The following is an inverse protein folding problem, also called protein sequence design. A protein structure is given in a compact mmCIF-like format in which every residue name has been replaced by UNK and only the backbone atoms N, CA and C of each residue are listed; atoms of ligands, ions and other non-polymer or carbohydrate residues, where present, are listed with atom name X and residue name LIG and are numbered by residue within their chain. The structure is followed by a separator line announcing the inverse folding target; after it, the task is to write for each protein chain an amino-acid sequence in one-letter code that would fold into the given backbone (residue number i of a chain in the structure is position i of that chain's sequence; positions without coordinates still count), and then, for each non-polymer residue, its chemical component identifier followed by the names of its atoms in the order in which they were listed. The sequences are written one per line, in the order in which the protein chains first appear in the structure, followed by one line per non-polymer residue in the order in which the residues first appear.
data_IF_778955866940
#
_entry.id   IF_778955866940
#
_cell.length_a   1.000
_cell.length_b   1.000
_cell.length_c   1.000
_cell.angle_alpha   90.00
_cell.angle_beta   90.00
_cell.angle_gamma   90.00
#
_symmetry.space_group_name_H-M   'P 1'
#
loop_
_entity.id
_entity.type
_entity.pdbx_description
1 polymer ?
#
# COMPACT_ATOMS: atom_id res chain seq x y z
N UNK A 1 13.99 12.76 -11.57
CA UNK A 1 13.88 11.22 -11.65
C UNK A 1 14.71 10.64 -11.14
N UNK A 2 15.64 10.77 -11.91
CA UNK A 2 17.00 9.40 -11.84
C UNK A 2 17.93 9.53 -10.97
N UNK A 3 18.20 10.64 -9.73
CA UNK A 3 18.54 10.07 -8.72
C UNK A 3 17.65 9.44 -7.82
N UNK A 4 16.42 9.50 -7.59
CA UNK A 4 15.69 8.94 -6.89
C UNK A 4 15.56 7.62 -7.21
N UNK A 5 15.30 7.15 -8.34
CA UNK A 5 14.90 5.77 -8.94
C UNK A 5 16.24 4.93 -8.90
N UNK A 6 17.76 5.89 -8.94
CA UNK A 6 18.71 4.95 -8.45
C UNK A 6 19.13 4.67 -7.40
N UNK A 7 18.61 5.35 -6.19
CA UNK A 7 19.00 5.21 -5.01
C UNK A 7 17.55 3.94 -4.70
N UNK A 8 16.31 3.81 -5.34
CA UNK A 8 15.30 2.81 -4.67
C UNK A 8 16.00 1.18 -5.41
N UNK A 9 16.50 1.40 -6.54
CA UNK A 9 16.99 0.20 -7.39
C UNK A 9 17.61 -0.68 -6.51
N UNK A 10 18.47 -1.00 -5.43
CA UNK A 10 18.95 -1.60 -5.11
C UNK A 10 17.93 -2.16 -4.01
N UNK A 11 17.02 -1.32 -3.46
CA UNK A 11 16.20 -2.16 -2.19
C UNK A 11 15.21 -2.39 -2.85
N UNK A 12 14.65 -2.32 -4.19
CA UNK A 12 13.74 -2.96 -4.87
C UNK A 12 13.89 -4.30 -4.86
N UNK A 13 15.48 -5.06 -5.82
CA UNK A 13 16.21 -6.22 -5.36
C UNK A 13 15.74 -7.09 -4.07
N UNK A 14 16.44 -6.06 -3.16
CA UNK A 14 16.89 -6.73 -1.75
C UNK A 14 15.23 -7.06 -1.59
N UNK A 15 14.21 -6.41 -1.44
CA UNK A 15 12.79 -6.57 -1.10
C UNK A 15 12.28 -7.98 -1.84
N UNK A 16 12.69 -7.91 -3.60
CA UNK A 16 12.08 -8.91 -3.95
C UNK A 16 12.54 -10.21 -4.12
N UNK A 17 14.10 -10.42 -3.69
CA UNK A 17 15.01 -11.41 -3.08
C UNK A 17 13.78 -12.04 -1.55
N UNK A 18 14.23 -11.36 -0.79
CA UNK A 18 13.39 -11.32 0.71
C UNK A 18 12.18 -11.87 0.48
N UNK A 19 11.38 -11.12 -0.39
CA UNK A 19 9.72 -11.73 -0.28
C UNK A 19 10.28 -12.86 -0.74
N UNK A 20 10.53 -13.16 -2.09
CA UNK A 20 10.24 -14.44 -2.69
C UNK A 20 10.95 -15.68 -2.12
N UNK A 21 12.57 -15.73 -1.29
CA UNK A 21 12.27 -16.49 -0.15
C UNK A 21 11.26 -16.90 0.92
N UNK A 22 10.92 -16.01 1.22
CA UNK A 22 9.97 -15.74 2.62
C UNK A 22 8.48 -17.08 2.41
N UNK A 23 8.04 -16.58 0.80
CA UNK A 23 6.75 -17.16 0.76
C UNK A 23 6.55 -18.55 0.06
N UNK A 24 7.54 -19.29 0.14
CA UNK A 24 8.08 -20.35 -0.74
C UNK A 24 7.01 -21.72 0.04
N UNK A 25 6.82 -21.53 1.52
CA UNK A 25 6.22 -22.03 2.28
C UNK A 25 5.16 -21.41 2.90
N UNK A 26 4.37 -20.33 2.49
CA UNK A 26 2.89 -19.05 2.58
C UNK A 26 2.05 -19.21 2.46
N UNK A 27 1.24 -20.00 3.08
CA UNK A 27 -0.48 -20.17 2.63
C UNK A 27 -0.67 -18.21 2.66
N UNK A 28 -0.16 -17.18 3.30
CA UNK A 28 -0.86 -16.37 3.16
C UNK A 28 0.13 -15.38 3.53
N UNK A 29 0.08 -14.26 2.25
CA UNK A 29 1.41 -13.00 2.50
C UNK A 29 0.83 -11.84 2.92
N UNK A 30 1.31 -11.10 3.83
CA UNK A 30 0.59 -9.51 4.27
C UNK A 30 1.94 -8.47 3.66
N UNK A 31 1.30 -7.75 2.71
CA UNK A 31 2.00 -6.51 1.98
C UNK A 31 1.40 -5.66 2.05
N UNK A 32 2.45 -4.76 3.00
CA UNK A 32 2.12 -3.38 2.92
C UNK A 32 2.87 -2.08 1.77
N UNK A 33 2.36 -1.01 1.98
CA UNK A 33 2.40 -0.11 0.34
C UNK A 33 3.59 -0.19 0.14
N UNK A 34 5.08 -0.44 0.72
CA UNK A 34 5.99 -0.50 -0.11
C UNK A 34 6.41 -1.78 -0.67
N UNK A 35 6.22 -2.70 -0.08
CA UNK A 35 6.27 -4.18 -0.83
C UNK A 35 5.46 -4.72 -1.54
N UNK A 36 3.92 -3.89 -1.61
CA UNK A 36 2.79 -4.58 -2.53
C UNK A 36 3.46 -4.78 -3.52
N UNK A 37 4.04 -3.96 -4.42
CA UNK A 37 4.07 -4.16 -5.92
C UNK A 37 5.04 -4.87 -6.54
N UNK A 38 6.26 -5.57 -5.09
CA UNK A 38 6.90 -6.45 -5.65
C UNK A 38 6.67 -7.84 -4.85
N UNK A 39 5.31 -7.76 -4.21
CA UNK A 39 4.91 -9.41 -3.50
C UNK A 39 4.02 -9.96 -3.96
N UNK A 40 2.91 -8.64 -4.14
CA UNK A 40 1.91 -8.95 -5.48
C UNK A 40 2.55 -9.95 -6.92
N UNK A 41 3.83 -9.42 -7.27
CA UNK A 41 5.01 -9.93 -8.27
C UNK A 41 5.47 -10.96 -8.12
N UNK A 42 5.53 -11.47 -6.93
CA UNK A 42 6.42 -12.93 -6.26
C UNK A 42 5.01 -13.91 -6.22
N UNK A 43 3.96 -13.29 -6.13
CA UNK A 43 2.88 -14.40 -5.60
C UNK A 43 2.73 -15.21 -6.61
N UNK A 44 2.57 -14.25 -7.82
CA UNK A 44 1.86 -14.94 -9.79
C UNK A 44 2.92 -16.57 -9.52
N UNK A 45 4.42 -16.65 -8.64
CA UNK A 45 4.90 -18.49 -8.87
C UNK A 45 4.02 -19.04 -7.88
N UNK A 46 3.36 -18.80 -6.78
CA UNK A 46 3.01 -19.24 -5.67
C UNK A 46 1.49 -19.36 -5.83
N UNK A 47 0.05 -20.07 -6.63
CA UNK A 47 -0.37 -20.37 -6.61
C UNK A 47 -1.44 -20.48 -5.47
N UNK A 48 -1.06 -20.98 -4.73
CA UNK A 48 -1.82 -21.41 -3.75
C UNK A 48 -1.45 -20.43 -2.57
N UNK A 49 -0.54 -19.28 -2.32
CA UNK A 49 -0.47 -18.47 -1.71
C UNK A 49 -1.15 -17.10 -1.39
N UNK A 50 -2.39 -16.91 -0.73
CA UNK A 50 -3.21 -15.67 -0.74
C UNK A 50 -2.42 -14.34 -0.47
N UNK A 51 -3.00 -13.22 -0.74
CA UNK A 51 -2.19 -12.13 -1.01
C UNK A 51 -3.47 -10.93 0.20
N UNK A 52 -3.06 -10.25 1.26
CA UNK A 52 -3.82 -9.52 1.95
C UNK A 52 -2.93 -7.89 1.93
N UNK A 53 -3.21 -6.91 1.41
CA UNK A 53 -2.78 -5.63 1.42
C UNK A 53 -3.41 -5.05 3.11
N UNK A 54 -2.10 -4.57 3.82
CA UNK A 54 -2.16 -3.47 5.30
C UNK A 54 -1.71 -2.71 5.06
N UNK A 55 -2.23 -1.51 5.38
CA UNK A 55 -1.65 -0.17 5.06
C UNK A 55 -2.37 1.04 6.39
N UNK A 56 -1.02 1.64 7.06
CA UNK A 56 -1.25 2.22 8.36
C UNK A 56 -1.69 4.27 8.11
N UNK A 57 -2.12 4.01 6.69
CA UNK A 57 -2.39 5.23 6.26
C UNK A 57 -3.19 5.13 4.87
N UNK A 58 -4.68 6.18 4.62
CA UNK A 58 -5.04 5.99 3.91
C UNK A 58 -4.21 5.65 2.51
N UNK A 59 -3.84 4.55 1.48
CA UNK A 59 -3.47 4.66 0.38
C UNK A 59 -4.34 4.41 -1.23
N UNK A 60 -5.51 3.92 -0.60
CA UNK A 60 -6.09 3.82 -2.19
C UNK A 60 -7.01 4.97 -2.36
N UNK A 61 -6.84 5.13 -3.80
CA UNK A 61 -7.22 5.70 -4.70
C UNK A 61 -8.52 6.33 -4.52
N UNK A 62 -8.93 8.09 -4.31
CA UNK A 62 -10.14 7.86 -3.72
C UNK A 62 -10.43 9.63 -3.80
N UNK A 63 -11.56 10.04 -4.54
CA UNK A 63 -11.81 11.30 -5.00
C UNK A 63 -11.68 12.07 -3.35
N UNK A 64 -12.03 11.41 -2.22
CA UNK A 64 -12.40 12.31 -0.69
C UNK A 64 -11.06 12.98 -0.31
N UNK A 65 -10.26 12.40 -0.61
CA UNK A 65 -8.34 12.97 0.13
C UNK A 65 -7.44 13.09 -0.98
N UNK A 66 -6.54 13.82 -0.59
CA UNK A 66 -5.30 14.15 -1.57
C UNK A 66 -3.84 12.28 -1.45
N UNK A 67 -3.60 12.35 -2.24
CA UNK A 67 -2.34 10.97 -1.45
C UNK A 67 -1.50 11.78 -0.54
N UNK A 68 -0.91 10.86 0.30
CA UNK A 68 0.45 11.30 1.44
C UNK A 68 1.26 11.75 0.28
N UNK A 69 1.57 12.92 1.04
CA UNK A 69 2.84 14.29 0.94
C UNK A 69 2.80 15.02 -0.42
N UNK A 70 1.49 14.70 -1.22
CA UNK A 70 0.87 15.90 -1.69
C UNK A 70 -0.32 16.34 -0.91
N UNK A 71 -0.60 16.55 0.12
CA UNK A 71 -1.64 17.00 1.54
C UNK A 71 -0.87 18.25 0.88
N UNK A 72 -2.04 19.45 1.27
CA UNK A 72 -1.68 20.81 1.69
C UNK A 72 -2.67 21.87 1.67
N UNK A 73 -2.63 22.61 2.17
CA UNK A 73 -3.69 24.09 3.15
C UNK A 73 -5.29 23.86 1.98
N UNK A 74 -5.57 23.25 0.91
CA UNK A 74 -6.24 23.75 -0.02
C UNK A 74 -7.40 22.89 -0.31
N UNK A 75 -7.65 21.98 0.93
CA UNK A 75 -8.65 21.00 1.19
C UNK A 75 -9.89 21.36 1.72
N UNK A 76 -10.58 21.12 -0.22
CA UNK A 76 -12.29 20.71 -0.22
C UNK A 76 -12.92 21.83 -1.35
N UNK A 77 -12.57 22.77 -2.22
CA UNK A 77 -12.87 23.18 -3.39
C UNK A 77 -13.72 22.14 -4.87
N UNK A 78 -12.82 20.65 -4.77
CA UNK A 78 -12.83 20.07 -5.89
C UNK A 78 -12.36 18.91 -5.55
N UNK A 79 -13.25 17.96 -5.24
CA UNK A 79 -12.84 16.65 -5.11
C UNK A 79 -11.93 15.70 -6.62
N UNK A 80 -12.38 16.26 -7.77
CA UNK A 80 -11.52 15.76 -8.66
C UNK A 80 -9.88 16.08 -8.79
N UNK A 81 -9.71 17.58 -8.02
CA UNK A 81 -8.16 17.22 -7.99
C UNK A 81 -7.72 16.07 -7.12
N UNK A 82 -8.10 15.79 -6.12
CA UNK A 82 -7.59 14.37 -5.51
C UNK A 82 -7.33 13.12 -6.51
N UNK A 83 -8.22 12.95 -7.21
CA UNK A 83 -8.02 12.46 -8.26
C UNK A 83 -6.81 11.93 -9.01
N UNK A 84 -7.06 13.44 -9.60
CA UNK A 84 -5.42 14.07 -10.90
C UNK A 84 -4.22 13.31 -9.79
N UNK A 85 -4.22 13.91 -8.16
CA UNK A 85 -3.35 13.61 -8.09
C UNK A 85 -2.84 12.37 -7.16
N UNK A 86 -3.55 11.14 -7.01
CA UNK A 86 -3.65 10.14 -7.02
C UNK A 86 -2.70 9.45 -8.54
N UNK A 87 -3.50 10.12 -9.86
CA UNK A 87 -2.69 9.25 -11.09
C UNK A 87 -1.16 10.41 -10.93
N UNK A 88 -0.79 11.20 -10.62
CA UNK A 88 0.22 11.35 -10.75
C UNK A 88 1.41 10.23 -10.06
N UNK A 89 0.61 9.83 -8.44
CA UNK A 89 1.44 9.18 -7.65
C UNK A 89 1.68 7.90 -8.24
N UNK A 90 0.73 7.53 -8.69
CA UNK A 90 0.78 6.06 -9.65
C UNK A 90 1.70 6.10 -10.51
N UNK A 91 1.67 7.06 -11.75
CA UNK A 91 2.54 7.49 -13.00
C UNK A 91 4.26 7.35 -11.89
N UNK A 92 4.54 7.86 -11.27
CA UNK A 92 5.67 8.31 -10.44
C UNK A 92 6.10 6.52 -9.66
N UNK A 93 5.28 6.40 -9.13
CA UNK A 93 5.56 5.10 -8.82
C UNK A 93 5.63 3.96 -9.47
N UNK A 94 5.31 3.74 -11.00
CA UNK A 94 4.84 3.03 -11.80
C UNK A 94 6.44 2.84 -12.51
N UNK A 95 6.91 4.12 -12.87
CA UNK A 95 8.44 4.72 -13.91
C UNK A 95 9.41 4.43 -12.66
N UNK A 96 9.08 4.02 -11.55
CA UNK A 96 10.16 3.94 -10.14
C UNK A 96 10.71 2.66 -10.61
N UNK A 97 9.65 1.44 -9.94
CA UNK A 97 9.49 0.00 -10.22
C UNK A 97 9.66 -0.67 -11.69
N UNK A 98 9.39 -0.15 -12.49
CA UNK A 98 9.06 -1.00 -14.05
C UNK A 98 9.85 -1.63 -14.04
N UNK A 99 10.91 -0.90 -14.93
CA UNK A 99 11.85 -1.67 -15.43
C UNK A 99 12.75 -2.87 -14.69
N UNK A 100 13.30 -2.11 -13.53
CA UNK A 100 13.85 -3.33 -12.49
C UNK A 100 13.23 -4.19 -12.56
N UNK A 101 11.86 -4.25 -11.81
CA UNK A 101 10.51 -4.84 -11.46
C UNK A 101 10.66 -6.12 -12.53
N UNK A 102 10.60 -5.80 -13.87
CA UNK A 102 10.45 -6.73 -15.21
C UNK A 102 12.16 -7.14 -15.54
N UNK A 103 12.97 -6.36 -15.30
CA UNK A 103 14.30 -7.04 -15.26
C UNK A 103 14.28 -8.79 -14.29
N UNK A 104 13.90 -8.53 -12.52
CA UNK A 104 13.84 -9.25 -11.77
C UNK A 104 12.61 -10.84 -12.18
N UNK A 105 11.77 -10.01 -13.06
CA UNK A 105 10.78 -10.92 -13.19
C UNK A 105 10.92 -11.48 -14.47
N UNK A 106 11.86 -11.19 -15.39
CA UNK A 106 12.65 -11.97 -16.47
C UNK A 106 13.80 -13.17 -15.54
N UNK A 107 14.41 -12.89 -14.63
CA UNK A 107 15.60 -13.72 -13.86
C UNK A 107 14.70 -14.78 -13.70
N UNK A 108 12.71 -15.04 -13.33
CA UNK A 108 12.19 -15.54 -12.58
C UNK A 108 11.38 -16.16 -13.93
N UNK A 109 11.66 -16.46 -14.92
CA UNK A 109 10.61 -16.67 -16.08
C UNK A 109 9.24 -16.23 -15.74
N UNK A 110 8.93 -15.23 -15.55
CA UNK A 110 7.23 -14.21 -15.20
C UNK A 110 7.25 -13.54 -16.38
N UNK A 111 6.29 -13.25 -17.14
CA UNK A 111 6.01 -12.54 -18.09
C UNK A 111 5.59 -11.22 -17.62
N UNK A 112 6.54 -9.89 -18.54
CA UNK A 112 6.44 -8.56 -18.23
C UNK A 112 4.92 -8.13 -17.63
N UNK A 113 5.41 -6.98 -16.48
CA UNK A 113 4.29 -6.43 -16.26
C UNK A 113 4.26 -4.73 -16.59
N UNK A 114 3.47 -4.11 -17.19
CA UNK A 114 3.17 -2.86 -16.87
C UNK A 114 2.68 -2.33 -15.48
N UNK A 115 2.76 -1.60 -14.54
CA UNK A 115 2.13 -1.36 -13.53
C UNK A 115 1.34 -0.28 -14.53
N UNK A 116 0.22 -0.58 -13.47
CA UNK A 116 -0.64 0.62 -13.78
C UNK A 116 -1.59 0.27 -12.43
N UNK A 117 -1.85 1.42 -11.24
CA UNK A 117 -2.05 1.36 -10.07
C UNK A 117 -3.69 -0.10 -10.50
N UNK A 118 -4.55 0.68 -11.23
CA UNK A 118 -6.03 0.18 -11.18
C UNK A 118 -6.27 -1.14 -11.80
N UNK A 119 -4.92 -1.58 -12.76
CA UNK A 119 -4.72 -2.88 -12.91
C UNK A 119 -4.11 -3.59 -11.92
N UNK A 120 -3.39 -3.00 -11.01
CA UNK A 120 -2.33 -4.05 -10.12
C UNK A 120 -3.44 -4.37 -8.90
N UNK A 121 -4.13 -3.35 -8.53
CA UNK A 121 -4.46 -3.41 -7.41
C UNK A 121 -6.16 -4.43 -7.49
N UNK A 122 -6.30 -4.61 -9.08
CA UNK A 122 -7.55 -5.33 -9.46
C UNK A 122 -7.53 -6.37 -10.48
N UNK A 123 -6.58 -6.26 -11.16
CA UNK A 123 -6.89 -7.41 -11.76
C UNK A 123 -5.30 -8.30 -12.29
N UNK A 124 -4.07 -7.64 -11.65
CA UNK A 124 -3.48 -8.30 -12.31
C UNK A 124 -2.58 -9.64 -11.50
N UNK A 125 -3.56 -10.43 -10.49
CA UNK A 125 -2.95 -11.49 -10.03
C UNK A 125 -4.56 -12.31 -10.31
N UNK A 126 -5.46 -12.31 -10.77
CA UNK A 126 -6.61 -12.72 -11.00
C UNK A 126 -7.44 -13.35 -9.54
N UNK A 127 -6.47 -13.06 -8.69
CA UNK A 127 -7.37 -13.20 -7.17
C UNK A 127 -7.51 -11.85 -6.82
N UNK A 128 -8.51 -11.42 -6.06
CA UNK A 128 -8.94 -10.59 -5.31
C UNK A 128 -8.44 -10.52 -3.91
N UNK A 129 -7.83 -9.19 -3.63
CA UNK A 129 -7.13 -8.89 -3.25
C UNK A 129 -7.78 -8.31 -1.69
N UNK A 130 -7.84 -8.34 -0.31
CA UNK A 130 -8.66 -7.72 0.67
C UNK A 130 -7.52 -6.35 1.30
N UNK A 131 -7.82 -5.54 0.81
CA UNK A 131 -6.79 -4.41 1.39
C UNK A 131 -7.55 -4.01 2.81
N UNK A 132 -6.94 -3.60 4.08
CA UNK A 132 -7.44 -3.76 5.33
C UNK A 132 -6.51 -1.93 5.49
N UNK A 133 -7.24 -0.93 5.57
CA UNK A 133 -5.98 -0.02 6.25
C UNK A 133 -6.84 0.45 7.37
N UNK A 134 -5.56 0.03 8.44
CA UNK A 134 -5.70 0.62 9.49
C UNK A 134 -5.80 1.61 10.44
N UNK A 135 -6.81 2.50 10.17
CA UNK A 135 -6.48 3.82 10.59
C UNK A 135 -8.26 3.93 11.16
N UNK A 136 -8.11 5.32 12.36
CA UNK A 136 -8.89 5.09 12.63
C UNK A 136 -10.54 5.89 12.04
N UNK A 137 -11.58 5.39 12.33
CA UNK A 137 -13.01 5.47 11.19
C UNK A 137 -13.43 6.63 12.07
N UNK A 138 -13.18 6.73 13.34
CA UNK A 138 -13.30 8.15 13.52
C UNK A 138 -12.83 9.55 13.34
N UNK A 139 -11.24 9.12 12.89
CA UNK A 139 -10.57 10.35 12.20
C UNK A 139 -11.05 10.64 10.27
N UNK A 140 -11.10 9.63 9.84
CA UNK A 140 -11.59 9.35 8.51
C UNK A 140 -12.18 8.02 8.12
N UNK A 141 -13.44 8.98 7.55
CA UNK A 141 -14.77 7.73 7.29
C UNK A 141 -14.30 7.08 5.97
N UNK A 142 -14.70 5.55 5.91
CA UNK A 142 -14.43 4.64 4.59
C UNK A 142 -14.74 5.54 3.63
N UNK A 143 -13.90 5.96 2.66
CA UNK A 143 -14.75 6.79 0.51
C UNK A 143 -15.71 5.67 0.62
N UNK A 144 -16.52 6.40 -0.16
CA UNK A 144 -17.83 6.12 -0.86
C UNK A 144 -17.34 5.21 -2.28
N UNK A 145 -16.38 5.81 -2.64
CA UNK A 145 -15.74 5.71 -4.10
C UNK A 145 -14.86 4.28 -3.92
N UNK A 146 -14.20 3.81 -2.83
CA UNK A 146 -13.79 2.28 -2.30
C UNK A 146 -14.26 1.29 -2.95
N UNK A 147 -13.23 0.11 -3.61
CA UNK A 147 -14.21 -1.34 -3.92
C UNK A 147 -14.61 -1.71 -2.30
N UNK A 148 -15.28 -2.83 -2.61
CA UNK A 148 -15.80 -3.96 -1.42
C UNK A 148 -14.89 -4.44 -1.19
N UNK A 149 -13.68 -4.61 -1.47
CA UNK A 149 -12.23 -5.37 -0.72
C UNK A 149 -11.25 -4.58 -0.26
N UNK A 150 -11.81 -2.83 -0.44
CA UNK A 150 -10.91 -1.94 0.98
C UNK A 150 -11.37 -1.50 1.51
N UNK A 151 -11.17 -1.87 3.04
CA UNK A 151 -11.66 -1.93 3.88
C UNK A 151 -10.95 -0.72 5.42
N UNK A 152 -11.45 -0.44 6.08
CA UNK A 152 -11.26 0.69 6.88
C UNK A 152 -11.70 0.18 8.43
N UNK A 153 -10.39 -0.32 8.84
CA UNK A 153 -10.53 -1.61 9.99
C UNK A 153 -10.27 -1.22 11.37
N UNK A 154 -9.79 0.16 11.75
CA UNK A 154 -9.25 0.88 12.91
C UNK A 154 -7.77 0.51 12.88
N UNK A 155 -7.00 0.77 13.97
CA UNK A 155 -5.92 0.93 14.75
C UNK A 155 -5.61 -0.36 15.02
N UNK A 156 -4.27 -1.40 14.85
CA UNK A 156 -3.91 -2.02 15.56
C UNK A 156 -3.38 -1.81 16.76
N UNK A 157 -3.95 -1.77 18.18
CA UNK A 157 -3.49 -1.64 19.30
C UNK A 157 -2.72 -3.23 19.94
N UNK A 158 -1.37 -2.89 20.86
CA UNK A 158 -0.79 -3.60 21.00
C UNK A 158 -1.65 -3.94 22.44
N UNK A 159 -2.16 -5.18 22.51
CA UNK A 159 -2.77 -5.80 24.28
C UNK A 159 -2.17 -4.82 25.01
N UNK A 160 -2.76 -4.03 26.03
CA UNK A 160 -2.53 -3.11 26.19
C UNK A 160 -1.74 -3.60 27.60
N UNK A 161 -0.22 -3.51 27.47
CA UNK A 161 0.47 -3.69 28.98
C UNK A 161 -0.28 -3.34 30.21
N UNK A 162 -0.82 -4.10 30.78
CA UNK A 162 -1.78 -3.15 32.03
C UNK A 162 -1.30 -2.26 33.34
N UNK A 163 0.59 -1.98 33.05
CA UNK A 163 1.19 -0.96 33.44
C UNK A 163 0.84 0.17 32.96
N UNK A 164 0.61 0.43 31.41
CA UNK A 164 0.81 1.90 30.50
C UNK A 164 -0.26 2.77 31.39
N UNK A 165 0.13 3.65 31.87
CA UNK A 165 0.22 5.04 32.34
C UNK A 165 -0.09 6.43 31.61
N UNK A 166 -0.90 6.57 30.73
CA UNK A 166 -0.83 7.49 29.47
C UNK A 166 -0.29 9.12 30.14
N UNK A 167 0.53 9.81 29.84
CA UNK A 167 1.19 10.69 30.47
C UNK A 167 0.00 11.54 30.68
N UNK A 168 0.31 12.26 32.15
CA UNK A 168 -0.63 13.58 33.10
C UNK A 168 -1.07 14.36 31.90
N UNK A 169 -0.33 15.17 31.12
CA UNK A 169 -0.74 16.06 29.70
C UNK A 169 -1.62 15.55 29.01
N UNK A 170 -1.39 14.55 28.65
CA UNK A 170 -2.60 13.05 27.95
C UNK A 170 -3.97 13.62 27.89
N UNK A 171 -4.14 13.18 29.67
CA UNK A 171 -4.94 12.69 30.21
C UNK A 171 -5.90 14.05 30.17
N UNK A 172 -5.23 15.04 30.56
CA UNK A 172 -5.78 16.49 31.23
C UNK A 172 -6.42 16.81 29.42
N UNK A 173 -5.32 16.59 28.48
CA UNK A 173 -6.05 17.26 27.40
C UNK A 173 -7.48 15.94 27.14
N UNK A 174 -7.38 14.90 27.38
CA UNK A 174 -8.73 14.42 26.77
C UNK A 174 -10.11 14.23 27.57
N UNK A 175 -9.88 14.54 28.67
CA UNK A 175 -10.95 15.10 29.92
C UNK A 175 -11.83 16.64 29.82
N UNK A 176 -11.24 17.12 28.76
CA UNK A 176 -11.38 18.72 28.63
C UNK A 176 -12.56 18.77 27.43
#
# INVERSE_FOLDING_TARGET
MGLVKRAFQPMIEEWFNGILSGIKDADLIVLTVASIFLGLSCIEKFPNTKAIGIYTFPVTRTAHFSPPGLGGKSDNLFNWTNLLKWKIVDFTMSNIYNDKLNELRATKDLPPMKLNYDRMTRSLFRKPMVSATIYSKYLLLRPSDWHENDHMVGPILEEGNQNFEPPIPILNFLTK
#
